data_IF_883841286341
#
_entry.id   IF_883841286341
#
_cell.length_a   1.000
_cell.length_b   1.000
_cell.length_c   1.000
_cell.angle_alpha   90.00
_cell.angle_beta   90.00
_cell.angle_gamma   90.00
#
_symmetry.space_group_name_H-M   'P 1'
#
loop_
_entity.id
_entity.type
_entity.pdbx_description
1 polymer ?
#
# COMPACT_ATOMS: atom_id res chain seq x y z
N UNK A 1 -18.25 3.43 -26.78
CA UNK A 1 -17.08 3.17 -25.80
C UNK A 1 -17.78 1.51 -25.85
N UNK A 2 -16.53 0.36 -25.58
CA UNK A 2 -17.02 -0.71 -24.99
C UNK A 2 -16.89 -0.65 -23.65
N UNK A 3 -17.94 -1.42 -22.19
CA UNK A 3 -17.81 -1.41 -21.12
C UNK A 3 -16.33 -2.40 -20.91
N UNK A 4 -16.13 -1.98 -20.19
CA UNK A 4 -15.27 -2.34 -18.99
C UNK A 4 -15.68 -3.78 -18.93
N UNK A 5 -14.70 -5.21 -18.95
CA UNK A 5 -14.07 -6.29 -18.83
C UNK A 5 -15.00 -6.31 -17.45
N UNK A 6 -15.88 -7.28 -17.01
CA UNK A 6 -16.12 -7.53 -15.50
C UNK A 6 -15.05 -7.80 -14.52
N UNK A 7 -14.27 -8.45 -15.06
CA UNK A 7 -12.90 -8.83 -14.41
C UNK A 7 -12.21 -6.83 -13.60
N UNK A 8 -11.94 -6.43 -14.78
CA UNK A 8 -11.64 -4.96 -14.58
C UNK A 8 -12.38 -4.12 -13.65
N UNK A 9 -13.69 -4.41 -13.83
CA UNK A 9 -14.62 -3.53 -13.15
C UNK A 9 -14.02 -3.91 -11.63
N UNK A 10 -14.71 -5.13 -11.12
CA UNK A 10 -14.38 -5.89 -9.77
C UNK A 10 -12.96 -5.19 -9.10
N UNK A 11 -11.65 -5.49 -9.91
CA UNK A 11 -10.93 -5.37 -9.08
C UNK A 11 -10.46 -3.60 -9.32
N UNK A 12 -11.39 -2.84 -10.07
CA UNK A 12 -11.30 -1.48 -9.90
C UNK A 12 -12.01 -0.78 -8.69
N UNK A 13 -13.10 -1.65 -8.57
CA UNK A 13 -14.52 -1.27 -7.17
C UNK A 13 -13.52 -1.91 -5.77
N UNK A 14 -12.63 -2.83 -5.83
CA UNK A 14 -11.85 -2.99 -5.04
C UNK A 14 -10.46 -2.02 -4.37
N UNK A 15 -10.07 -1.52 -5.57
CA UNK A 15 -8.83 -0.42 -5.00
C UNK A 15 -9.84 1.38 -4.76
N UNK A 16 -11.31 1.15 -5.07
CA UNK A 16 -11.69 2.42 -4.79
C UNK A 16 -12.22 1.99 -3.37
N UNK A 17 -12.62 1.21 -2.93
CA UNK A 17 -12.93 0.30 -1.23
C UNK A 17 -11.91 0.90 -0.66
N UNK A 18 -10.64 0.51 -1.05
CA UNK A 18 -9.79 0.20 -0.17
C UNK A 18 -9.33 1.51 0.23
N UNK A 19 -9.07 2.62 -1.03
CA UNK A 19 -8.84 3.84 -0.80
C UNK A 19 -9.50 4.28 0.50
N UNK A 20 -10.25 3.99 0.16
CA UNK A 20 -11.92 4.89 0.91
C UNK A 20 -12.04 4.43 2.28
N UNK A 21 -11.44 3.15 2.66
CA UNK A 21 -11.25 2.13 4.01
C UNK A 21 -10.12 2.58 4.82
N UNK A 22 -8.87 3.04 3.85
CA UNK A 22 -7.97 3.36 4.55
C UNK A 22 -7.65 4.99 4.65
N UNK A 23 -8.69 5.59 3.82
CA UNK A 23 -8.34 7.02 4.35
C UNK A 23 -8.96 7.69 5.90
N UNK A 24 -10.67 6.91 5.80
CA UNK A 24 -11.39 6.72 6.81
C UNK A 24 -10.70 6.62 8.05
N UNK A 25 -9.95 5.58 7.91
CA UNK A 25 -9.19 5.00 8.92
C UNK A 25 -8.30 5.67 9.66
N UNK A 26 -7.24 6.29 8.95
CA UNK A 26 -6.38 7.35 9.23
C UNK A 26 -6.63 8.29 10.08
N UNK A 27 -8.25 8.92 8.77
CA UNK A 27 -8.83 10.38 9.59
C UNK A 27 -9.13 9.79 11.07
N UNK A 28 -9.58 8.96 11.61
CA UNK A 28 -10.19 8.15 12.94
C UNK A 28 -8.74 8.59 13.55
N UNK A 29 -8.16 7.42 13.55
CA UNK A 29 -6.63 7.10 14.12
C UNK A 29 -5.32 7.21 13.28
N UNK A 30 -4.87 8.09 13.76
CA UNK A 30 -3.35 8.38 12.89
C UNK A 30 -2.63 7.82 13.36
N UNK A 31 -1.73 6.97 12.04
CA UNK A 31 -0.37 6.42 12.13
C UNK A 31 0.21 6.91 12.81
N UNK A 32 1.07 6.39 13.67
CA UNK A 32 2.47 6.83 13.95
C UNK A 32 3.50 7.11 13.15
N UNK A 33 3.66 5.96 11.83
CA UNK A 33 4.49 6.15 10.70
C UNK A 33 3.28 5.59 9.26
N UNK A 34 3.46 6.06 8.54
CA UNK A 34 2.96 6.18 7.58
C UNK A 34 4.12 5.44 6.31
N UNK A 35 4.08 4.18 6.07
CA UNK A 35 4.78 3.73 4.86
C UNK A 35 4.45 3.47 3.78
N UNK A 36 4.73 4.26 2.73
CA UNK A 36 4.01 4.47 1.44
C UNK A 36 5.05 3.92 0.13
N UNK A 37 5.05 2.86 -0.17
CA UNK A 37 6.47 2.01 -1.16
C UNK A 37 5.37 2.33 -2.64
N UNK A 38 6.13 2.54 -3.51
CA UNK A 38 6.04 3.34 -4.68
C UNK A 38 5.85 2.00 -5.64
N UNK A 39 4.60 1.77 -5.62
CA UNK A 39 3.85 0.49 -6.75
C UNK A 39 2.74 0.65 -7.14
N UNK A 40 2.83 2.09 -7.60
CA UNK A 40 1.21 2.29 -8.41
C UNK A 40 1.57 2.13 -9.38
N UNK A 41 1.97 1.69 -10.51
CA UNK A 41 2.35 1.50 -11.62
C UNK A 41 2.51 -0.33 -11.75
N UNK A 42 1.90 -1.04 -10.66
CA UNK A 42 2.08 -2.66 -10.58
C UNK A 42 0.35 -2.45 -10.31
N UNK A 43 -0.54 -3.23 -11.51
CA UNK A 43 -1.55 -3.72 -11.59
C UNK A 43 -1.95 -4.79 -10.65
N UNK A 44 -3.29 -4.70 -10.07
CA UNK A 44 -4.00 -5.64 -8.70
C UNK A 44 -3.36 -6.87 -9.17
N UNK A 45 -3.65 -7.45 -10.75
CA UNK A 45 -3.60 -9.15 -10.97
C UNK A 45 -2.03 -8.99 -11.65
N UNK A 46 -1.13 -8.02 -11.88
CA UNK A 46 0.11 -8.57 -11.84
C UNK A 46 1.46 -9.22 -11.41
N UNK A 47 0.75 -10.56 -10.99
CA UNK A 47 1.74 -11.35 -10.08
C UNK A 47 3.08 -11.45 -10.69
N UNK A 48 3.13 -11.56 -11.52
CA UNK A 48 4.50 -11.39 -12.58
C UNK A 48 5.84 -10.29 -12.29
N UNK A 49 4.88 -9.10 -11.48
CA UNK A 49 5.97 -8.62 -10.97
C UNK A 49 5.96 -8.25 -9.36
N UNK A 50 5.79 -9.68 -8.58
CA UNK A 50 5.47 -9.83 -7.08
C UNK A 50 6.97 -9.47 -6.86
N UNK A 51 8.00 -9.88 -7.31
CA UNK A 51 9.55 -9.43 -6.48
C UNK A 51 9.86 -8.06 -6.85
N UNK A 52 9.54 -7.20 -7.82
CA UNK A 52 9.02 -5.42 -7.53
C UNK A 52 8.80 -5.21 -6.58
N UNK A 53 7.45 -5.56 -6.34
CA UNK A 53 7.03 -4.67 -5.29
C UNK A 53 7.51 -4.97 -3.56
N UNK A 54 8.24 -6.40 -3.55
CA UNK A 54 8.51 -6.54 -2.61
C UNK A 54 9.84 -5.81 -2.37
N UNK A 55 10.61 -5.51 -3.70
CA UNK A 55 11.86 -4.75 -3.53
C UNK A 55 11.66 -3.51 -2.78
N UNK A 56 11.14 -2.96 -3.47
CA UNK A 56 10.16 -1.17 -3.72
C UNK A 56 9.88 -1.38 -1.71
N UNK A 57 8.97 -2.43 -1.01
CA UNK A 57 8.40 -2.37 0.17
C UNK A 57 9.69 -2.25 0.85
N UNK A 58 10.50 -3.25 0.65
CA UNK A 58 11.86 -3.53 1.59
C UNK A 58 12.71 -1.95 1.67
N UNK A 59 12.46 -1.53 0.72
CA UNK A 59 13.29 0.06 0.29
C UNK A 59 12.94 0.69 0.90
N UNK A 60 11.37 1.04 1.00
CA UNK A 60 10.37 1.93 1.79
C UNK A 60 10.71 2.01 3.54
N UNK A 61 10.55 0.31 4.00
CA UNK A 61 10.99 0.21 5.16
C UNK A 61 12.55 0.55 5.50
N UNK A 62 13.48 0.30 5.06
CA UNK A 62 14.91 0.67 5.18
C UNK A 62 14.92 2.19 5.27
N UNK A 63 14.33 3.19 4.38
CA UNK A 63 14.28 4.37 4.48
C UNK A 63 13.70 5.30 5.78
N UNK A 64 12.88 4.03 6.23
CA UNK A 64 11.79 4.67 7.33
C UNK A 64 12.40 4.25 8.60
N UNK A 65 13.72 2.85 8.89
CA UNK A 65 14.10 2.46 9.92
C UNK A 65 14.47 3.56 10.81
N UNK A 66 14.41 4.54 10.91
CA UNK A 66 15.04 5.37 11.92
C UNK A 66 13.58 5.75 12.74
N UNK A 67 13.02 6.44 12.05
CA UNK A 67 11.51 6.85 12.76
C UNK A 67 11.13 5.66 13.40
N UNK A 68 10.82 4.50 12.38
CA UNK A 68 10.46 3.09 12.84
C UNK A 68 10.74 2.65 14.42
N UNK A 69 12.42 2.77 14.51
CA UNK A 69 13.19 2.56 15.79
C UNK A 69 12.47 3.71 16.81
N UNK A 70 11.89 4.95 16.75
CA UNK A 70 12.23 6.08 17.89
C UNK A 70 10.16 5.54 17.94
N UNK A 71 9.55 4.76 17.26
CA UNK A 71 8.32 4.49 17.74
C UNK A 71 8.01 3.35 18.36
N UNK A 72 9.37 2.36 18.26
CA UNK A 72 9.01 1.14 18.94
C UNK A 72 9.74 1.17 20.20
N UNK A 73 10.61 1.75 20.45
CA UNK A 73 11.68 2.34 21.74
C UNK A 73 12.24 1.19 21.86
N UNK A 74 13.26 0.54 22.74
CA UNK A 74 14.62 -0.03 23.02
C UNK A 74 13.11 -1.24 23.54
N UNK A 75 13.98 -2.40 22.81
CA UNK A 75 12.80 -3.92 23.50
C UNK A 75 12.76 -3.97 24.55
N UNK A 76 12.14 -3.55 25.68
CA UNK A 76 12.34 -4.17 27.00
C UNK A 76 13.31 -5.76 27.36
#
# INVERSE_FOLDING_TARGET
DQPPGLMYAIANSVNIFQDRITRSRLAGDPADILLSPKVAHIGMLEFYRAAEAIEEGERCVQKALAEIREVVGPRA
#
